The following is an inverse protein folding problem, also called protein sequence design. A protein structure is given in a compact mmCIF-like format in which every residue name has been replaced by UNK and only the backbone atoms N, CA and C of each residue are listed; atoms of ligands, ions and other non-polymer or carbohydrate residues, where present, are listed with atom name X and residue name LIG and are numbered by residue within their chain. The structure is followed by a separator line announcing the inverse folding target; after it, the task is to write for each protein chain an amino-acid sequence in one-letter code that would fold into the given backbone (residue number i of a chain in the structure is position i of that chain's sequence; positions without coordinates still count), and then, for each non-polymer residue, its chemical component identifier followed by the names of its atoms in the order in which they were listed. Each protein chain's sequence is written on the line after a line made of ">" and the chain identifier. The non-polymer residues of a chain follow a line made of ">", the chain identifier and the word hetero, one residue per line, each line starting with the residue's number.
data_IF_842642121655
#
_entry.id   IF_842642121655
#
_cell.length_a   1.000
_cell.length_b   1.000
_cell.length_c   1.000
_cell.angle_alpha   90.00
_cell.angle_beta   90.00
_cell.angle_gamma   90.00
#
_symmetry.space_group_name_H-M   'P 1'
#
loop_
_entity.id
_entity.type
_entity.pdbx_description
1 polymer ?
#
# COMPACT_ATOMS: atom_id res chain seq x y z
N UNK A 1 -3.71 12.29 24.84
CA UNK A 1 -2.57 11.79 23.88
C UNK A 1 -2.16 11.05 22.94
N UNK A 2 -2.26 10.73 21.65
CA UNK A 2 -2.39 9.62 20.98
C UNK A 2 -0.89 8.54 20.64
N UNK A 3 -1.36 7.71 21.05
CA UNK A 3 -0.09 6.59 21.23
C UNK A 3 1.37 6.80 20.46
N UNK A 4 2.66 6.00 20.54
CA UNK A 4 3.68 6.74 19.95
C UNK A 4 3.51 5.72 18.36
N UNK A 5 2.98 4.24 18.83
CA UNK A 5 2.74 3.90 17.50
C UNK A 5 1.53 4.73 16.60
N UNK A 6 0.94 5.05 16.79
CA UNK A 6 -0.59 6.03 15.96
C UNK A 6 0.17 7.15 15.20
N UNK A 7 1.34 7.80 16.11
CA UNK A 7 1.87 8.90 15.87
C UNK A 7 3.21 8.28 14.44
N UNK A 8 3.31 7.42 14.63
CA UNK A 8 4.48 6.50 14.00
C UNK A 8 3.76 6.20 12.54
N UNK A 9 2.85 5.62 12.75
CA UNK A 9 1.72 5.23 11.28
C UNK A 9 1.56 6.50 10.52
N UNK A 10 0.86 7.66 11.40
CA UNK A 10 0.49 9.03 10.58
C UNK A 10 1.66 9.26 9.72
N UNK A 11 3.03 9.34 10.58
CA UNK A 11 4.32 10.15 9.76
C UNK A 11 4.38 9.39 8.72
N UNK A 12 4.26 7.89 8.64
CA UNK A 12 4.94 7.08 7.74
C UNK A 12 3.61 7.46 6.26
N UNK A 13 2.55 7.47 6.57
CA UNK A 13 1.39 8.02 5.35
C UNK A 13 1.96 8.93 4.77
N UNK A 14 2.28 10.35 5.40
CA UNK A 14 2.63 11.31 5.23
C UNK A 14 3.50 10.86 4.19
N UNK A 15 4.84 10.54 5.01
CA UNK A 15 6.23 10.58 3.72
C UNK A 15 5.94 9.86 3.03
N UNK A 16 4.69 9.06 2.46
CA UNK A 16 4.15 8.15 1.06
C UNK A 16 3.63 9.07 0.21
N UNK A 17 2.66 9.68 1.26
CA UNK A 17 1.99 10.79 0.19
C UNK A 17 2.86 12.35 -0.32
N UNK A 18 3.90 12.39 0.66
CA UNK A 18 4.71 13.44 -0.11
C UNK A 18 5.73 12.79 -1.45
N UNK A 19 6.23 11.57 -1.01
CA UNK A 19 7.36 10.92 -2.02
C UNK A 19 6.06 10.85 -3.66
N UNK A 20 5.01 10.08 -3.40
CA UNK A 20 4.13 10.01 -4.64
C UNK A 20 3.88 11.32 -5.01
N UNK A 21 3.79 12.53 -4.47
CA UNK A 21 3.35 14.02 -5.15
C UNK A 21 4.24 14.62 -5.63
N UNK A 22 5.49 14.09 -5.19
CA UNK A 22 6.63 14.78 -5.46
C UNK A 22 6.98 13.75 -7.18
N UNK A 23 7.10 12.88 -7.11
CA UNK A 23 7.26 11.75 -8.18
C UNK A 23 6.53 11.49 -9.13
N UNK A 24 4.99 11.64 -9.09
CA UNK A 24 4.09 12.18 -10.15
C UNK A 24 3.53 13.81 -10.46
N UNK A 25 4.12 14.61 -9.48
CA UNK A 25 3.70 15.99 -9.58
C UNK A 25 2.36 16.39 -9.81
N UNK A 26 1.76 15.46 -8.80
CA UNK A 26 0.54 15.55 -8.59
C UNK A 26 0.16 15.47 -6.94
N UNK A 27 -1.47 15.46 -6.49
CA UNK A 27 -1.30 15.41 -5.22
C UNK A 27 -2.18 14.28 -4.55
N UNK A 28 -1.29 13.46 -3.89
CA UNK A 28 -1.47 12.51 -2.83
C UNK A 28 -1.72 13.23 -1.30
N UNK A 29 -2.95 12.86 -0.73
CA UNK A 29 -3.58 12.94 0.72
C UNK A 29 -3.54 12.03 1.07
N UNK A 30 -3.12 11.72 2.92
CA UNK A 30 -3.49 10.46 3.44
C UNK A 30 -5.19 10.70 3.66
N UNK A 31 -5.93 9.44 3.82
CA UNK A 31 -7.49 8.78 4.78
C UNK A 31 -7.43 9.43 5.79
N UNK A 32 -8.75 10.68 5.78
CA UNK A 32 -9.14 10.80 7.27
C UNK A 32 -9.09 9.74 8.12
N UNK A 33 -8.95 9.70 9.33
CA UNK A 33 -9.11 8.71 10.29
C UNK A 33 -9.01 6.99 9.48
N UNK A 34 -7.89 6.89 8.74
CA UNK A 34 -7.09 5.55 7.93
C UNK A 34 -6.57 4.42 9.47
N UNK A 35 -7.41 3.26 9.08
CA UNK A 35 -7.77 2.48 9.84
C UNK A 35 -8.58 2.09 10.89
N UNK A 36 -10.20 3.52 11.11
CA UNK A 36 -10.78 3.06 11.93
C UNK A 36 -12.02 2.53 10.94
N UNK A 37 -12.15 2.51 9.49
CA UNK A 37 -13.39 2.16 8.40
C UNK A 37 -13.01 0.48 7.77
N UNK A 38 -11.77 0.21 8.29
CA UNK A 38 -11.42 -1.61 8.01
C UNK A 38 -11.31 -2.10 9.03
N UNK A 39 -11.47 -1.67 10.31
CA UNK A 39 -11.07 -2.65 11.40
C UNK A 39 -12.72 -3.14 11.56
N UNK A 40 -13.06 -4.81 12.00
CA UNK A 40 -14.31 -4.94 11.80
C UNK A 40 -15.50 -4.42 13.59
N UNK A 41 -16.09 -3.62 13.01
CA UNK A 41 -17.72 -2.96 13.21
C UNK A 41 -17.97 -2.01 13.02
N UNK A 42 -17.40 -1.19 11.50
CA UNK A 42 -17.66 -0.35 11.10
C UNK A 42 -17.59 -0.42 9.28
N UNK A 43 -17.98 -2.03 9.30
CA UNK A 43 -18.74 -2.42 7.81
C UNK A 43 -19.72 -1.86 7.27
N UNK A 44 -20.68 -1.77 8.66
CA UNK A 44 -21.78 -1.64 8.08
C UNK A 44 -21.92 -0.10 8.08
N UNK A 45 -20.98 0.77 7.70
CA UNK A 45 -21.53 2.18 7.12
C UNK A 45 -20.63 2.84 5.61
N UNK A 46 -20.31 1.00 5.08
CA UNK A 46 -20.68 1.53 3.86
C UNK A 46 -21.93 1.37 2.83
N UNK A 47 -22.62 0.69 3.91
CA UNK A 47 -24.28 1.06 3.18
C UNK A 47 -24.78 2.83 3.04
N UNK A 48 -24.72 2.83 3.70
CA UNK A 48 -24.64 4.68 3.93
C UNK A 48 -23.75 5.89 2.79
N UNK A 49 -22.58 5.25 2.41
CA UNK A 49 -21.61 5.84 1.72
C UNK A 49 -22.10 6.23 0.35
N UNK A 50 -22.04 7.65 -0.16
CA UNK A 50 -21.79 7.04 -1.77
C UNK A 50 -20.58 6.25 -2.78
N UNK A 51 -20.68 5.98 -3.67
CA UNK A 51 -19.38 4.81 -4.81
C UNK A 51 -18.60 6.21 -4.49
N UNK A 52 -18.17 7.52 -4.52
CA UNK A 52 -17.35 8.45 -4.27
C UNK A 52 -16.46 8.53 -2.95
N UNK A 53 -17.17 8.44 -1.78
CA UNK A 53 -16.72 8.75 -0.57
C UNK A 53 -16.17 7.19 -0.66
N UNK A 54 -16.51 5.91 -0.34
CA UNK A 54 -16.61 4.48 -0.23
C UNK A 54 -15.16 4.47 -1.14
N UNK A 55 -14.93 4.84 -2.87
CA UNK A 55 -13.48 5.13 -3.32
C UNK A 55 -12.62 5.71 -2.00
N UNK A 56 -12.95 7.17 -2.16
CA UNK A 56 -12.02 7.55 -1.66
C UNK A 56 -11.82 7.03 0.00
N UNK A 57 -12.22 6.51 0.45
CA UNK A 57 -11.98 5.76 1.79
C UNK A 57 -11.14 4.49 1.62
N UNK A 58 -10.46 3.61 0.43
CA UNK A 58 -9.92 2.66 0.02
C UNK A 58 -8.59 2.67 0.51
N UNK A 59 -8.26 1.95 1.51
CA UNK A 59 -6.41 2.03 2.03
C UNK A 59 -6.29 3.32 2.66
N UNK A 60 -5.03 3.55 2.90
CA UNK A 60 -4.23 4.74 3.98
C UNK A 60 -4.57 6.00 2.94
N UNK A 61 -3.78 6.14 1.33
CA UNK A 61 -3.83 7.12 0.66
C UNK A 61 -4.95 7.21 -0.63
N UNK A 62 -5.25 8.78 -0.43
CA UNK A 62 -6.38 9.16 -1.60
C UNK A 62 -5.55 9.38 -2.64
N UNK A 63 -5.38 8.88 -3.76
CA UNK A 63 -4.53 9.94 -4.92
C UNK A 63 -5.47 11.02 -5.76
N UNK A 64 -4.81 11.41 -6.63
CA UNK A 64 -5.17 12.38 -7.58
C UNK A 64 -6.59 11.40 -8.52
N UNK A 65 -7.58 12.46 -8.93
CA UNK A 65 -8.69 12.09 -9.57
C UNK A 65 -8.44 11.20 -10.87
N UNK A 66 -7.31 11.40 -11.37
CA UNK A 66 -7.08 10.56 -12.41
C UNK A 66 -7.05 8.94 -12.19
N UNK A 67 -5.78 8.75 -10.71
CA UNK A 67 -5.47 7.29 -10.35
C UNK A 67 -6.54 6.31 -10.09
N UNK A 68 -7.74 6.44 -11.01
CA UNK A 68 -8.66 5.55 -10.69
C UNK A 68 -8.98 3.94 -9.64
N UNK A 69 -7.69 3.19 -10.16
CA UNK A 69 -7.22 2.13 -10.34
C UNK A 69 -5.91 1.70 -8.67
N UNK A 70 -5.83 3.46 -8.14
CA UNK A 70 -4.54 2.94 -7.04
C UNK A 70 -5.03 2.73 -5.96
N UNK A 71 -4.87 1.83 -5.17
CA UNK A 71 -4.89 1.30 -3.80
C UNK A 71 -3.23 1.13 -2.59
N UNK A 72 -3.46 1.92 -1.75
CA UNK A 72 -1.74 1.64 -0.89
C UNK A 72 -2.60 1.33 0.38
N UNK A 73 -1.47 0.89 1.21
CA UNK A 73 -1.40 0.39 3.03
C UNK A 73 -0.17 1.10 2.92
N UNK A 74 -0.16 1.71 4.45
CA UNK A 74 1.38 1.50 5.39
C UNK A 74 1.41 1.36 6.36
N UNK A 75 2.12 0.26 6.36
CA UNK A 75 2.85 -0.52 7.73
C UNK A 75 4.52 0.44 7.84
N UNK A 76 4.26 0.57 9.20
CA UNK A 76 5.73 1.27 9.33
C UNK A 76 5.67 0.30 11.15
N UNK A 77 6.68 -0.52 11.48
CA UNK A 77 6.71 -1.14 12.14
C UNK A 77 8.73 -1.24 12.76
N UNK A 78 8.79 -1.43 14.41
CA UNK A 78 10.36 -1.58 14.58
C UNK A 78 10.81 -2.93 13.88
N UNK A 79 10.36 -3.84 14.01
CA UNK A 79 10.99 -4.89 13.07
C UNK A 79 9.98 -6.20 12.28
N UNK A 80 10.85 -6.53 12.12
CA UNK A 80 10.09 -7.89 10.49
C UNK A 80 11.26 -9.07 10.36
N UNK A 81 10.50 -9.87 10.48
CA UNK A 81 11.46 -11.41 10.66
C UNK A 81 11.63 -11.51 8.85
N UNK A 82 12.43 -10.61 8.31
CA UNK A 82 13.39 -11.32 7.32
C UNK A 82 13.42 -12.40 7.27
N UNK A 83 14.23 -13.30 7.57
CA UNK A 83 14.53 -14.27 7.52
C UNK A 83 13.80 -15.60 7.09
N UNK A 84 12.50 -15.17 7.77
CA UNK A 84 11.11 -16.24 7.09
C UNK A 84 10.72 -15.87 5.83
N UNK A 85 10.93 -15.03 4.82
CA UNK A 85 10.88 -14.46 3.81
C UNK A 85 11.61 -15.28 2.88
N UNK A 86 13.30 -15.71 3.10
CA UNK A 86 14.17 -16.89 2.48
C UNK A 86 13.90 -18.08 3.18
N UNK A 87 13.93 -18.52 4.15
CA UNK A 87 13.44 -19.67 4.87
C UNK A 87 12.51 -20.48 4.34
N UNK A 88 11.46 -20.08 4.92
CA UNK A 88 10.06 -20.78 5.00
C UNK A 88 8.74 -20.17 4.02
N UNK A 89 9.12 -18.98 3.46
CA UNK A 89 7.90 -18.29 2.51
C UNK A 89 7.06 -17.99 3.03
N UNK A 90 6.74 -18.07 4.36
CA UNK A 90 5.65 -17.59 5.80
C UNK A 90 5.92 -16.68 7.12
N UNK A 91 5.24 -15.71 6.68
CA UNK A 91 5.46 -14.35 7.61
C UNK A 91 3.63 -13.78 7.43
N UNK A 92 3.39 -14.47 8.69
CA UNK A 92 1.97 -14.20 9.63
C UNK A 92 1.55 -13.03 9.32
N UNK A 93 3.02 -12.10 10.01
CA UNK A 93 2.48 -10.96 10.12
C UNK A 93 2.25 -10.09 8.53
N UNK A 94 3.18 -10.41 7.60
CA UNK A 94 2.61 -10.35 5.92
C UNK A 94 1.75 -10.54 5.20
N UNK A 95 1.16 -11.81 6.14
CA UNK A 95 -0.55 -12.02 5.81
C UNK A 95 -1.37 -11.02 5.95
N UNK A 96 -1.11 -11.00 7.22
CA UNK A 96 -1.94 -10.05 7.57
C UNK A 96 -2.47 -8.51 7.17
N UNK A 97 -1.28 -8.35 6.48
CA UNK A 97 -1.31 -7.14 5.57
C UNK A 97 -1.68 -7.10 4.20
N UNK A 98 -1.16 -7.93 4.31
CA UNK A 98 -1.70 -8.51 2.44
C UNK A 98 -3.20 -8.74 2.26
N UNK A 99 -3.77 -9.29 3.68
CA UNK A 99 -5.13 -9.38 3.92
C UNK A 99 -6.02 -7.77 3.83
N UNK A 100 -5.49 -6.69 4.63
CA UNK A 100 -6.04 -5.54 4.05
C UNK A 100 -5.95 -5.00 3.43
N UNK A 101 -4.98 -4.81 2.85
CA UNK A 101 -4.83 -3.87 1.33
C UNK A 101 -5.73 -4.92 0.32
N UNK A 102 -5.91 -6.09 -0.28
CA UNK A 102 -6.69 -6.74 -0.98
C UNK A 102 -8.23 -6.72 -0.19
N UNK A 103 -8.61 -6.51 1.08
CA UNK A 103 -10.02 -6.29 1.83
C UNK A 103 -10.33 -4.82 1.32
N UNK A 104 -9.67 -4.02 0.59
CA UNK A 104 -9.56 -2.69 0.16
C UNK A 104 -9.70 -2.44 -1.53
N UNK A 105 -9.16 -3.51 -1.99
CA UNK A 105 -9.09 -3.59 -3.68
C UNK A 105 -9.73 -4.39 -4.04
N UNK A 106 -10.44 -4.12 -5.80
CA UNK A 106 -11.02 -4.74 -6.52
C UNK A 106 -10.04 -5.31 -7.56
N UNK A 107 -10.54 -6.30 -8.43
CA UNK A 107 -9.74 -6.89 -9.69
C UNK A 107 -8.82 -6.50 -10.61
N UNK A 108 -9.34 -5.19 -10.82
CA UNK A 108 -8.78 -4.06 -11.64
C UNK A 108 -7.64 -3.05 -10.93
N UNK A 109 -7.62 -3.03 -9.49
CA UNK A 109 -6.78 -2.24 -8.44
C UNK A 109 -5.66 -2.74 -9.26
N UNK A 110 -4.56 -1.83 -8.77
CA UNK A 110 -3.37 -2.25 -8.70
C UNK A 110 -2.87 -1.63 -7.24
N UNK A 111 -2.66 -2.28 -6.47
CA UNK A 111 -2.60 -2.56 -5.21
C UNK A 111 -1.10 -2.00 -4.69
N UNK A 112 -0.38 -1.55 -3.68
CA UNK A 112 1.15 -1.21 -2.98
C UNK A 112 0.87 -1.15 -1.71
N UNK A 113 1.61 -2.04 -1.24
CA UNK A 113 2.04 -2.47 -0.18
C UNK A 113 2.79 -1.63 0.39
N UNK A 114 3.04 -0.15 1.25
CA UNK A 114 4.09 0.40 1.86
C UNK A 114 4.54 0.09 2.88
N UNK A 115 5.89 -0.52 3.54
CA UNK A 115 6.74 -0.86 4.89
C UNK A 115 7.50 0.29 4.92
N UNK A 116 8.04 0.14 6.32
CA UNK A 116 8.74 1.26 6.73
C UNK A 116 9.23 0.13 7.79
N UNK A 117 10.38 -0.07 8.03
CA UNK A 117 10.89 -1.07 9.04
C UNK A 117 11.98 -0.33 9.58
N UNK A 118 11.86 0.42 10.89
CA UNK A 118 12.92 0.85 11.41
C UNK A 118 14.25 0.76 11.53
N UNK A 119 15.16 1.67 11.45
CA UNK A 119 16.54 1.18 11.07
C UNK A 119 17.02 -0.23 9.64
N UNK A 120 16.10 -0.30 8.81
CA UNK A 120 16.19 -1.53 8.21
C UNK A 120 16.28 -1.03 6.74
N UNK A 121 14.91 0.36 6.58
CA UNK A 121 14.58 0.59 5.17
C UNK A 121 12.97 0.71 4.75
N UNK A 122 12.98 1.06 3.71
CA UNK A 122 11.68 1.06 3.02
C UNK A 122 11.43 0.42 2.18
N UNK A 123 10.38 -0.58 2.15
CA UNK A 123 10.31 -1.74 0.99
C UNK A 123 8.75 -1.27 0.25
N UNK A 124 8.42 -2.23 -0.69
CA UNK A 124 7.39 -2.29 -1.16
C UNK A 124 6.54 -3.80 -1.42
N UNK A 125 6.20 -4.01 -1.32
CA UNK A 125 5.07 -5.48 -1.37
C UNK A 125 4.15 -5.34 -2.79
N UNK A 126 3.57 -5.59 -3.51
CA UNK A 126 3.04 -5.83 -5.12
C UNK A 126 2.53 -7.30 -5.65
N UNK A 127 1.54 -7.67 -5.86
CA UNK A 127 1.27 -8.85 -6.52
C UNK A 127 1.86 -8.42 -7.95
N UNK A 128 1.88 -10.35 -8.27
CA UNK A 128 2.90 -10.27 -10.01
C UNK A 128 1.62 -10.41 -10.67
N UNK A 129 1.96 -9.22 -11.43
CA UNK A 129 0.62 -9.17 -12.59
C UNK A 129 0.95 -8.69 -13.82
N UNK A 130 0.12 -8.36 -15.02
CA UNK A 130 0.18 -7.80 -15.89
C UNK A 130 0.57 -6.54 -15.75
N UNK A 131 2.06 -6.41 -16.15
CA UNK A 131 2.83 -5.44 -16.23
C UNK A 131 4.02 -5.06 -15.12
N UNK A 132 3.47 -5.37 -13.78
CA UNK A 132 4.72 -5.79 -12.70
C UNK A 132 4.91 -7.38 -12.14
N UNK A 133 5.59 -7.10 -12.91
CA UNK A 133 6.69 -8.25 -12.56
C UNK A 133 7.78 -8.44 -11.43
N UNK A 134 8.11 -9.87 -11.36
CA UNK A 134 9.16 -9.85 -10.30
C UNK A 134 10.78 -9.05 -11.09
N UNK A 135 11.41 -8.03 -10.12
CA UNK A 135 12.58 -7.67 -10.33
C UNK A 135 13.59 -8.03 -10.27
N UNK A 136 14.73 -8.06 -10.92
CA UNK A 136 15.93 -8.69 -10.20
C UNK A 136 16.70 -8.82 -8.83
N UNK A 137 16.25 -7.79 -7.90
CA UNK A 137 16.65 -8.00 -7.13
C UNK A 137 14.83 -7.53 -5.92
N UNK A 138 14.94 -8.50 -4.75
CA UNK A 138 13.50 -8.90 -4.33
C UNK A 138 13.76 -10.03 -4.18
N UNK A 139 12.55 -10.13 -3.54
CA UNK A 139 12.07 -11.69 -2.93
C UNK A 139 10.58 -12.06 -2.55
N UNK A 140 10.38 -13.21 -3.76
CA UNK A 140 9.09 -13.62 -4.22
C UNK A 140 8.46 -14.29 -2.91
N UNK A 141 7.21 -13.13 -2.71
CA UNK A 141 6.17 -14.00 -1.14
C UNK A 141 4.86 -14.41 -1.95
N UNK A 142 4.69 -15.88 -2.22
CA UNK A 142 3.79 -16.25 -2.45
C UNK A 142 3.40 -15.78 -4.32
N UNK A 143 2.40 -15.18 -4.78
CA UNK A 143 2.38 -14.84 -5.61
C UNK A 143 2.70 -13.10 -5.67
N UNK A 144 3.22 -12.47 -5.03
CA UNK A 144 3.80 -11.41 -4.44
C UNK A 144 5.27 -11.16 -4.86
N UNK A 145 5.84 -9.87 -4.91
CA UNK A 145 7.38 -9.48 -5.00
C UNK A 145 7.50 -8.33 -3.34
N UNK A 146 8.32 -8.80 -3.06
CA UNK A 146 8.75 -8.00 -2.22
C UNK A 146 9.84 -7.43 -2.35
N UNK A 147 10.23 -6.07 -2.57
CA UNK A 147 11.56 -5.11 -2.68
C UNK A 147 11.73 -3.84 -1.99
N UNK A 148 12.86 -3.27 -2.27
CA UNK A 148 12.90 -2.01 -2.01
C UNK A 148 12.19 -0.74 -2.64
N UNK A 149 11.74 0.17 -2.29
CA UNK A 149 11.10 0.76 -2.50
C UNK A 149 11.07 1.45 -3.63
N UNK A 150 12.60 2.53 -3.35
CA UNK A 150 13.10 3.37 -4.46
C UNK A 150 13.62 2.39 -5.88
N UNK A 151 14.07 1.29 -5.64
CA UNK A 151 14.18 0.35 -6.48
C UNK A 151 12.91 -0.14 -7.46
N UNK A 152 11.75 0.03 -6.77
CA UNK A 152 10.25 -0.27 -7.21
C UNK A 152 9.80 0.74 -7.95
N UNK A 153 10.05 2.07 -7.43
CA UNK A 153 9.38 3.16 -8.45
C UNK A 153 10.85 3.77 -9.46
N UNK A 154 11.70 2.93 -9.27
CA UNK A 154 12.62 3.46 -10.41
C UNK A 154 12.24 2.60 -11.88
N UNK A 155 12.44 1.55 -11.97
CA UNK A 155 11.81 0.32 -12.52
C UNK A 155 10.32 0.51 -12.71
N UNK A 156 9.14 0.80 -12.04
CA UNK A 156 7.38 0.69 -12.32
C UNK A 156 6.90 2.32 -12.70
N UNK A 157 7.73 3.26 -12.28
CA UNK A 157 6.79 4.66 -11.69
C UNK A 157 5.96 4.49 -13.35
N UNK A 158 6.47 4.45 -14.35
CA UNK A 158 5.48 4.67 -15.83
C UNK A 158 4.48 3.75 -15.80
N UNK A 159 5.06 2.41 -15.21
CA UNK A 159 3.72 1.54 -15.73
C UNK A 159 2.96 1.81 -14.72
N UNK A 160 2.97 2.03 -12.97
CA UNK A 160 2.43 2.39 -12.16
C UNK A 160 1.26 3.49 -12.73
N UNK A 161 1.71 5.02 -13.35
CA UNK A 161 0.87 5.61 -13.54
C UNK A 161 0.45 5.27 -14.64
N UNK A 162 0.48 4.59 -15.68
CA UNK A 162 -0.51 3.66 -16.92
C UNK A 162 -1.68 3.40 -16.10
N UNK A 163 -1.07 2.09 -15.36
CA UNK A 163 -1.97 0.96 -14.44
C UNK A 163 -2.91 1.85 -13.53
N UNK A 164 -2.72 2.97 -12.80
CA UNK A 164 -3.87 3.99 -12.05
C UNK A 164 -4.66 4.38 -12.78
N UNK A 165 -4.19 4.59 -14.18
CA UNK A 165 -5.05 5.80 -14.72
C UNK A 165 -6.18 4.99 -16.04
N UNK A 166 -5.78 4.06 -15.98
CA UNK A 166 -6.65 3.08 -16.96
C UNK A 166 -7.30 2.25 -16.42
N UNK A 167 -8.19 1.83 -16.81
CA UNK A 167 -8.58 0.37 -16.70
C UNK A 167 -8.75 -0.37 -18.40
N UNK A 168 -8.07 -1.28 -17.82
CA UNK A 168 -7.33 -2.35 -18.78
C UNK A 168 -8.91 -3.00 -19.19
#
# INVERSE_FOLDING_TARGET
>A
MSSKSKNKGKSWERDVCMFLSELYNDSFIRVPNSGAYTGGKNEFRKEYLTDEQVKLSRGDIIPPQKFVNFVAECKNYADFPFHQLVSTGRVALLDSWIEQVEADSEEKDTWLLFIKITRKGTFVLYPVSNGLHSLARGVRYKEYWFCEMQYFFREYKDTCERQWTYSL
#
